data_IF_810891259303
#
_entry.id   IF_810891259303
#
_cell.length_a   1.000
_cell.length_b   1.000
_cell.length_c   1.000
_cell.angle_alpha   90.00
_cell.angle_beta   90.00
_cell.angle_gamma   90.00
#
_symmetry.space_group_name_H-M   'P 1'
#
loop_
_entity.id
_entity.type
_entity.pdbx_description
1 polymer ?
#
# COMPACT_ATOMS: atom_id res chain seq x y z
N UNK A 1 -41.11 -10.88 26.31
CA UNK A 1 -42.35 -11.31 26.50
C UNK A 1 -43.16 -10.81 27.64
N UNK A 2 -44.45 -10.31 27.51
CA UNK A 2 -45.30 -9.95 28.30
C UNK A 2 -46.28 -10.60 28.65
N UNK A 3 -46.98 -10.80 30.29
CA UNK A 3 -48.11 -11.31 30.47
C UNK A 3 -48.94 -10.87 30.73
N UNK A 4 -50.17 -10.89 29.64
CA UNK A 4 -50.92 -10.12 29.85
C UNK A 4 -52.46 -10.90 30.33
N UNK A 5 -53.06 -10.22 31.89
CA UNK A 5 -54.06 -11.05 32.03
C UNK A 5 -55.56 -10.72 31.19
N UNK A 6 -56.32 -11.64 30.78
CA UNK A 6 -57.35 -11.62 30.15
C UNK A 6 -58.30 -12.44 30.64
N UNK A 7 -59.58 -11.46 31.13
CA UNK A 7 -60.56 -12.27 31.93
C UNK A 7 -61.02 -12.97 30.94
N UNK A 8 -61.62 -14.31 31.20
CA UNK A 8 -62.20 -15.29 30.86
C UNK A 8 -63.65 -14.39 30.51
N UNK A 9 -64.42 -14.44 29.67
CA UNK A 9 -65.91 -14.48 29.39
C UNK A 9 -66.58 -15.28 30.56
N UNK A 10 -67.65 -14.63 31.17
CA UNK A 10 -68.29 -15.54 32.31
C UNK A 10 -69.15 -16.51 31.15
N UNK A 11 -69.16 -18.19 31.41
CA UNK A 11 -69.53 -18.96 30.58
C UNK A 11 -70.93 -18.93 31.12
N UNK A 12 -71.75 -18.60 30.06
CA UNK A 12 -73.82 -18.76 30.63
C UNK A 12 -73.83 -20.01 31.22
N UNK A 13 -73.94 -19.46 32.43
CA UNK A 13 -74.47 -20.69 33.45
C UNK A 13 -75.84 -20.86 32.73
N UNK A 14 -76.31 -22.07 32.33
CA UNK A 14 -78.29 -21.72 32.34
C UNK A 14 -78.44 -22.48 33.34
N UNK A 15 -79.28 -21.80 34.37
CA UNK A 15 -80.08 -21.97 35.70
C UNK A 15 -81.60 -22.27 35.24
N UNK A 16 -81.39 -23.57 35.56
CA UNK A 16 -82.51 -24.14 35.88
C UNK A 16 -82.94 -24.41 37.35
N UNK A 17 -83.94 -24.17 37.91
CA UNK A 17 -84.38 -24.66 39.04
C UNK A 17 -83.96 -24.43 40.12
N UNK A 18 -84.25 -23.15 40.99
CA UNK A 18 -84.77 -23.20 42.71
C UNK A 18 -83.55 -23.40 43.76
N UNK A 19 -84.40 -22.85 44.92
CA UNK A 19 -83.54 -21.52 45.97
C UNK A 19 -82.55 -22.43 47.19
N UNK A 20 -81.39 -21.31 47.14
CA UNK A 20 -80.34 -21.70 48.00
C UNK A 20 -79.41 -20.37 47.34
N UNK A 21 -78.57 -19.27 48.92
CA UNK A 21 -77.93 -18.40 48.63
C UNK A 21 -76.71 -18.36 47.54
N UNK A 22 -76.49 -16.96 46.91
CA UNK A 22 -75.35 -16.48 45.80
C UNK A 22 -73.99 -16.75 46.35
N UNK A 23 -73.22 -17.67 46.52
CA UNK A 23 -71.33 -17.76 46.65
C UNK A 23 -70.94 -16.54 45.00
N UNK A 24 -70.41 -15.69 45.46
CA UNK A 24 -69.67 -14.44 44.81
C UNK A 24 -68.54 -16.08 44.24
N UNK A 25 -68.56 -15.70 43.03
CA UNK A 25 -67.61 -17.12 41.99
C UNK A 25 -66.75 -15.95 41.80
N UNK A 26 -65.49 -16.03 42.24
CA UNK A 26 -64.28 -15.06 41.79
C UNK A 26 -64.34 -15.48 40.04
N UNK A 27 -64.02 -14.59 39.08
CA UNK A 27 -64.12 -15.23 37.71
C UNK A 27 -62.36 -15.68 37.61
N UNK A 28 -62.18 -16.93 37.38
CA UNK A 28 -60.77 -16.91 37.12
C UNK A 28 -60.15 -16.39 35.70
N UNK A 29 -59.62 -16.05 35.94
CA UNK A 29 -58.26 -14.96 34.95
C UNK A 29 -57.16 -16.51 34.47
N UNK A 30 -57.26 -16.33 33.31
CA UNK A 30 -55.92 -16.98 33.02
C UNK A 30 -55.46 -16.11 31.93
N UNK A 31 -53.65 -16.43 32.62
CA UNK A 31 -52.97 -15.86 32.47
C UNK A 31 -51.77 -16.34 30.65
N UNK A 32 -52.43 -15.73 30.09
CA UNK A 32 -51.97 -15.99 28.22
C UNK A 32 -51.08 -15.16 28.10
N UNK A 33 -49.67 -16.08 27.99
CA UNK A 33 -48.31 -15.93 27.03
C UNK A 33 -48.40 -15.41 25.53
N UNK A 34 -49.10 -14.48 25.30
CA UNK A 34 -48.38 -13.84 23.99
C UNK A 34 -47.40 -13.82 23.44
N UNK A 35 -46.68 -14.45 22.14
CA UNK A 35 -45.34 -13.83 21.55
C UNK A 35 -45.61 -12.87 20.82
N UNK A 36 -45.15 -11.73 21.45
CA UNK A 36 -44.85 -10.21 20.25
C UNK A 36 -43.67 -10.51 20.02
N UNK A 37 -43.78 -10.25 18.69
CA UNK A 37 -42.99 -9.27 18.20
C UNK A 37 -42.47 -8.05 17.89
N UNK A 38 -41.40 -7.57 18.85
CA UNK A 38 -40.96 -6.27 19.00
C UNK A 38 -39.67 -6.28 17.86
N UNK A 39 -39.51 -4.72 16.99
CA UNK A 39 -38.74 -4.39 16.14
C UNK A 39 -37.55 -3.74 17.36
N UNK A 40 -36.78 -4.33 17.27
CA UNK A 40 -35.47 -3.60 18.12
C UNK A 40 -34.80 -3.06 17.18
N UNK A 41 -34.68 -1.40 17.48
CA UNK A 41 -33.74 -0.48 16.72
C UNK A 41 -32.80 -0.50 16.39
N UNK A 42 -31.81 -1.85 15.86
CA UNK A 42 -30.49 -2.59 16.28
C UNK A 42 -29.48 -1.17 15.93
N UNK A 43 -28.96 -0.26 15.03
CA UNK A 43 -28.71 0.54 14.26
C UNK A 43 -29.02 2.46 14.92
N UNK A 44 -28.70 2.78 16.17
CA UNK A 44 -28.46 3.79 16.98
C UNK A 44 -27.09 4.40 17.00
N UNK A 45 -25.97 3.70 16.28
CA UNK A 45 -24.66 4.27 16.19
C UNK A 45 -24.70 4.85 14.38
N UNK A 46 -23.74 6.03 14.95
CA UNK A 46 -23.93 7.13 13.87
C UNK A 46 -22.48 6.20 13.11
N UNK A 47 -22.45 6.11 12.43
CA UNK A 47 -21.47 5.86 10.75
C UNK A 47 -19.92 6.25 11.22
N UNK A 48 -18.88 5.51 11.51
CA UNK A 48 -17.91 5.73 12.06
C UNK A 48 -16.82 7.07 11.12
N UNK A 49 -17.16 7.01 9.95
CA UNK A 49 -16.09 7.94 9.19
C UNK A 49 -17.42 9.22 9.29
N UNK A 50 -18.27 9.11 10.36
CA UNK A 50 -19.17 10.48 10.52
C UNK A 50 -18.17 11.20 12.17
N UNK A 51 -17.79 10.01 12.87
CA UNK A 51 -17.09 10.60 14.08
C UNK A 51 -15.82 11.22 14.06
N UNK A 52 -15.62 11.79 14.82
CA UNK A 52 -13.82 12.60 14.91
C UNK A 52 -12.89 10.99 14.73
N UNK A 53 -11.94 11.59 14.51
CA UNK A 53 -10.47 10.34 14.21
C UNK A 53 -10.38 9.60 15.54
N UNK A 54 -10.19 10.77 16.73
CA UNK A 54 -9.62 10.47 17.67
C UNK A 54 -10.79 9.13 19.47
N UNK A 55 -11.80 9.24 18.46
CA UNK A 55 -12.94 8.97 19.31
C UNK A 55 -13.00 7.34 18.85
N UNK A 56 -12.67 7.11 17.79
CA UNK A 56 -13.02 5.94 17.17
C UNK A 56 -11.42 5.02 17.55
N UNK A 57 -11.60 3.70 18.22
CA UNK A 57 -10.67 2.90 18.72
C UNK A 57 -10.50 2.10 17.47
N UNK A 58 -9.06 1.49 17.74
CA UNK A 58 -8.36 0.29 16.23
C UNK A 58 -9.38 -0.61 16.02
N UNK A 59 -9.77 -1.42 17.14
CA UNK A 59 -10.91 -2.68 17.25
C UNK A 59 -12.34 -2.24 16.60
N UNK A 60 -12.95 -0.80 17.04
CA UNK A 60 -13.63 -0.20 15.97
C UNK A 60 -13.58 -0.43 14.25
N UNK A 61 -12.41 0.26 14.36
CA UNK A 61 -12.06 0.27 12.81
C UNK A 61 -11.40 -0.85 11.96
N UNK A 62 -11.69 -2.17 12.90
CA UNK A 62 -11.07 -3.27 12.00
C UNK A 62 -12.64 -3.88 12.37
N UNK A 63 -13.35 -3.95 13.24
CA UNK A 63 -14.56 -4.41 13.23
C UNK A 63 -15.66 -3.93 11.81
N UNK A 64 -15.74 -2.74 11.73
CA UNK A 64 -16.22 -1.79 10.20
C UNK A 64 -15.55 -2.52 9.55
N UNK A 65 -13.91 -2.55 9.13
CA UNK A 65 -13.29 -3.42 8.15
C UNK A 65 -13.55 -4.56 7.65
N UNK A 66 -13.89 -5.58 8.38
CA UNK A 66 -14.48 -6.78 8.25
C UNK A 66 -15.95 -6.82 8.11
N UNK A 67 -16.72 -6.14 8.47
CA UNK A 67 -17.95 -6.15 8.26
C UNK A 67 -18.53 -5.40 6.80
N UNK A 68 -18.04 -4.61 6.66
CA UNK A 68 -17.92 -3.48 5.17
C UNK A 68 -17.56 -4.55 4.17
N UNK A 69 -16.41 -5.09 4.77
CA UNK A 69 -15.95 -5.52 2.73
C UNK A 69 -15.93 -7.40 3.36
N UNK A 70 -15.86 -7.96 3.77
CA UNK A 70 -16.27 -9.24 4.37
C UNK A 70 -14.84 -10.00 4.81
N UNK A 71 -14.34 -9.47 5.59
CA UNK A 71 -13.13 -9.59 5.48
C UNK A 71 -13.35 -10.20 7.11
N UNK A 72 -11.87 -11.07 6.91
CA UNK A 72 -11.66 -11.98 8.52
C UNK A 72 -10.45 -11.90 8.82
N UNK A 73 -9.85 -11.46 8.95
CA UNK A 73 -8.28 -11.08 9.15
C UNK A 73 -8.25 -9.65 9.11
N UNK A 74 -7.55 -8.70 9.97
CA UNK A 74 -7.48 -7.43 10.47
C UNK A 74 -6.55 -6.62 9.73
N UNK A 75 -6.98 -5.06 8.76
CA UNK A 75 -5.85 -4.65 8.02
C UNK A 75 -5.08 -4.38 8.80
N UNK A 76 -3.71 -4.06 7.83
CA UNK A 76 -2.19 -3.70 8.12
C UNK A 76 -2.58 -2.34 8.78
N UNK A 77 -3.00 -1.25 8.24
CA UNK A 77 -3.64 0.12 8.25
C UNK A 77 -4.45 0.35 7.90
N UNK A 78 -4.84 1.28 8.96
CA UNK A 78 -6.48 2.16 8.28
C UNK A 78 -6.04 4.07 8.36
N UNK A 79 -6.66 4.56 7.53
CA UNK A 79 -6.47 6.24 7.15
C UNK A 79 -7.76 6.62 7.31
N UNK A 80 -8.51 7.30 8.64
CA UNK A 80 -9.67 7.94 8.46
C UNK A 80 -9.23 9.81 8.66
N UNK A 81 -9.66 9.97 7.53
CA UNK A 81 -9.63 11.93 7.25
C UNK A 81 -10.68 12.41 6.40
N UNK A 82 -10.91 13.53 6.92
CA UNK A 82 -11.94 14.37 6.86
C UNK A 82 -10.90 15.68 5.82
N UNK A 83 -11.92 16.21 4.75
CA UNK A 83 -11.10 17.12 3.80
C UNK A 83 -12.22 18.18 3.31
N UNK A 84 -12.11 19.45 3.39
CA UNK A 84 -12.30 20.85 3.26
C UNK A 84 -12.02 21.27 1.92
N UNK A 85 -12.46 22.46 1.76
CA UNK A 85 -12.23 23.66 1.00
C UNK A 85 -12.66 23.18 -0.43
N UNK A 86 -12.34 23.33 -1.63
CA UNK A 86 -12.92 23.13 -2.68
C UNK A 86 -13.42 21.67 -3.04
N UNK A 87 -13.16 20.93 -2.29
CA UNK A 87 -14.20 19.78 -2.10
C UNK A 87 -14.27 18.81 -0.73
N UNK A 88 -15.66 19.25 -0.65
CA UNK A 88 -15.47 18.56 1.32
C UNK A 88 -16.25 16.95 0.98
N UNK A 89 -15.57 15.89 1.64
CA UNK A 89 -15.31 14.65 1.82
C UNK A 89 -14.79 14.02 2.74
N UNK A 90 -15.41 12.85 3.58
CA UNK A 90 -14.98 12.15 4.71
C UNK A 90 -14.66 10.68 4.02
N UNK A 91 -13.73 10.14 4.66
CA UNK A 91 -13.17 8.88 4.28
C UNK A 91 -12.25 8.02 4.97
N UNK A 92 -12.52 6.82 5.03
CA UNK A 92 -11.55 5.77 5.58
C UNK A 92 -11.49 5.00 4.87
N UNK A 93 -9.76 4.53 4.43
CA UNK A 93 -9.25 4.25 3.98
C UNK A 93 -8.22 2.90 4.75
N UNK A 94 -8.22 1.52 3.92
CA UNK A 94 -7.68 0.79 4.51
C UNK A 94 -6.88 -0.05 3.83
N UNK A 95 -5.66 -0.55 4.25
CA UNK A 95 -4.93 -2.24 3.37
C UNK A 95 -5.11 -3.11 4.08
N UNK A 96 -5.38 -4.05 3.13
CA UNK A 96 -5.87 -5.13 3.43
C UNK A 96 -4.36 -6.20 3.98
N UNK A 97 -4.19 -7.02 5.45
CA UNK A 97 -3.43 -7.80 5.26
C UNK A 97 -2.90 -8.97 4.42
N UNK A 98 -3.63 -9.43 3.46
CA UNK A 98 -3.29 -10.24 2.27
C UNK A 98 -4.44 -10.05 1.06
N UNK A 99 -3.47 -10.13 0.02
CA UNK A 99 -4.07 -10.05 -1.23
C UNK A 99 -4.84 -11.12 -1.44
N UNK A 100 -6.05 -10.83 -2.01
CA UNK A 100 -6.99 -12.13 -2.44
C UNK A 100 -6.61 -12.43 -3.79
N UNK A 101 -6.55 -13.85 -4.10
CA UNK A 101 -5.68 -14.16 -5.88
C UNK A 101 -6.17 -13.56 -6.79
N UNK A 102 -7.27 -13.14 -7.17
CA UNK A 102 -7.84 -12.85 -8.20
C UNK A 102 -7.96 -11.09 -8.47
N UNK A 103 -7.48 -10.47 -7.51
CA UNK A 103 -7.19 -8.77 -7.54
C UNK A 103 -6.88 -8.23 -9.28
N UNK A 104 -6.23 -8.71 -10.04
CA UNK A 104 -5.27 -9.01 -11.01
C UNK A 104 -6.26 -8.54 -12.01
N UNK A 105 -7.53 -9.16 -12.76
CA UNK A 105 -8.12 -9.48 -13.24
C UNK A 105 -9.66 -8.67 -13.09
N UNK A 106 -10.21 -8.53 -12.56
CA UNK A 106 -11.45 -8.09 -11.83
C UNK A 106 -12.06 -6.46 -11.48
N UNK A 107 -12.72 -6.29 -12.09
CA UNK A 107 -13.53 -4.76 -11.19
C UNK A 107 -13.39 -5.01 -9.94
N UNK A 108 -13.01 -4.55 -9.36
CA UNK A 108 -12.89 -4.45 -7.59
C UNK A 108 -13.90 -3.80 -6.85
N UNK A 109 -14.13 -4.37 -6.03
CA UNK A 109 -15.59 -3.49 -5.09
C UNK A 109 -14.89 -3.04 -4.00
N UNK A 110 -13.95 -2.25 -4.02
CA UNK A 110 -13.23 -2.44 -2.56
C UNK A 110 -13.62 -0.73 -2.56
N UNK A 111 -13.74 -0.04 -3.13
CA UNK A 111 -14.35 1.60 -2.31
C UNK A 111 -15.74 1.56 -2.44
N UNK A 112 -16.37 1.92 -1.44
CA UNK A 112 -18.14 2.29 -1.18
C UNK A 112 -18.24 3.56 -1.59
N UNK A 113 -18.88 4.29 -2.60
CA UNK A 113 -19.08 5.36 -2.47
C UNK A 113 -20.48 6.22 -2.00
N UNK A 114 -20.50 7.13 -1.00
CA UNK A 114 -21.65 7.69 -0.21
C UNK A 114 -21.67 8.82 -0.80
N UNK A 115 -22.99 9.95 -0.82
CA UNK A 115 -23.26 11.21 -0.86
C UNK A 115 -24.12 11.30 0.01
N UNK A 116 -23.95 12.55 0.90
CA UNK A 116 -24.75 12.83 1.71
C UNK A 116 -25.32 11.42 2.57
N UNK A 117 -24.39 10.57 2.68
CA UNK A 117 -24.77 9.70 3.43
C UNK A 117 -25.22 8.67 3.12
N UNK A 118 -26.00 8.83 1.85
CA UNK A 118 -26.82 7.85 1.35
C UNK A 118 -25.83 6.74 0.71
N UNK A 119 -25.99 5.50 0.38
CA UNK A 119 -25.10 4.63 -0.39
C UNK A 119 -25.46 4.87 -2.34
N UNK A 120 -24.37 4.97 -2.81
CA UNK A 120 -24.62 4.96 -4.32
C UNK A 120 -23.79 4.08 -4.93
N UNK A 121 -22.52 3.70 -4.98
CA UNK A 121 -22.64 2.21 -5.03
C UNK A 121 -20.90 2.12 -5.12
N UNK A 122 -20.97 0.86 -4.98
CA UNK A 122 -18.99 0.23 -4.90
C UNK A 122 -18.10 -0.18 -6.32
N UNK A 123 -18.86 0.12 -7.35
CA UNK A 123 -18.31 -0.05 -8.16
C UNK A 123 -17.72 1.04 -9.44
N UNK A 124 -17.66 1.78 -8.62
CA UNK A 124 -16.15 3.69 -8.91
C UNK A 124 -15.00 3.29 -8.18
N UNK A 125 -14.66 2.38 -8.07
CA UNK A 125 -13.00 2.28 -7.83
C UNK A 125 -12.14 2.60 -8.70
N UNK A 126 -12.22 2.33 -9.91
CA UNK A 126 -11.54 2.82 -10.87
C UNK A 126 -11.44 4.50 -11.22
N UNK A 127 -12.48 4.27 -10.74
CA UNK A 127 -12.44 6.54 -10.91
C UNK A 127 -11.66 7.44 -9.83
N UNK A 128 -11.62 6.22 -8.61
CA UNK A 128 -11.37 7.24 -7.26
C UNK A 128 -9.96 6.70 -7.31
N UNK A 129 -9.52 5.42 -7.47
CA UNK A 129 -7.89 4.82 -7.36
C UNK A 129 -7.61 4.74 -8.62
N UNK A 130 -6.18 4.70 -8.61
CA UNK A 130 -5.52 4.24 -9.67
C UNK A 130 -5.64 2.74 -9.65
N UNK A 131 -5.48 1.98 -11.05
CA UNK A 131 -5.05 0.69 -10.92
C UNK A 131 -3.85 -0.04 -9.91
N UNK A 132 -2.78 0.34 -9.92
CA UNK A 132 -1.73 0.52 -8.80
C UNK A 132 -2.27 0.46 -7.47
N UNK A 133 -3.70 0.85 -7.07
CA UNK A 133 -3.81 1.24 -5.86
C UNK A 133 -5.03 0.53 -5.83
N UNK A 134 -5.52 -0.23 -6.35
CA UNK A 134 -7.07 -0.90 -6.17
C UNK A 134 -7.15 -1.56 -5.10
N UNK A 135 -5.96 -2.52 -4.82
CA UNK A 135 -6.07 -3.16 -3.50
C UNK A 135 -6.64 -2.07 -2.08
N UNK A 136 -6.69 -1.05 -2.32
CA UNK A 136 -7.36 -0.28 -0.92
C UNK A 136 -8.25 -0.26 -1.22
N UNK A 137 -9.12 -0.45 0.18
CA UNK A 137 -10.43 -0.68 0.57
C UNK A 137 -10.90 0.52 1.25
N UNK A 138 -12.24 0.83 1.03
CA UNK A 138 -12.28 2.47 2.20
C UNK A 138 -13.89 2.78 1.78
N UNK A 139 -14.57 3.49 2.07
CA UNK A 139 -15.60 4.64 2.03
C UNK A 139 -14.84 5.76 2.15
N UNK A 140 -16.24 6.42 0.95
CA UNK A 140 -15.52 8.12 0.71
C UNK A 140 -17.53 8.30 0.71
N UNK A 141 -17.22 8.94 1.30
CA UNK A 141 -18.46 10.14 1.32
C UNK A 141 -18.52 11.55 1.03
N UNK A 142 -18.75 11.89 0.14
CA UNK A 142 -19.23 13.47 -0.58
C UNK A 142 -20.56 14.27 -0.14
N UNK A 143 -19.63 15.41 0.20
CA UNK A 143 -21.20 16.23 0.09
C UNK A 143 -21.45 17.17 -0.49
N UNK A 144 -20.67 16.85 -2.03
CA UNK A 144 -20.18 17.79 -3.32
C UNK A 144 -21.21 17.07 -4.40
N UNK A 145 -21.15 15.93 -4.23
CA UNK A 145 -21.39 15.27 -5.17
C UNK A 145 -22.78 15.16 -5.44
N UNK A 146 -23.42 15.23 -6.53
CA UNK A 146 -24.86 15.26 -6.73
C UNK A 146 -25.64 13.45 -6.60
N UNK A 147 -26.67 13.36 -6.03
CA UNK A 147 -27.35 11.67 -5.31
C UNK A 147 -27.40 11.16 -6.68
N UNK A 148 -28.15 11.54 -8.15
CA UNK A 148 -28.32 11.15 -9.69
C UNK A 148 -27.20 10.68 -10.36
N UNK A 149 -25.95 10.42 -9.39
CA UNK A 149 -24.57 10.55 -10.29
C UNK A 149 -24.35 8.95 -10.86
N UNK A 150 -24.22 9.54 -12.12
CA UNK A 150 -24.08 8.14 -13.07
C UNK A 150 -22.37 7.69 -13.74
N UNK A 151 -21.94 6.83 -13.87
CA UNK A 151 -20.75 6.37 -14.48
C UNK A 151 -20.13 7.28 -15.20
N UNK A 152 -20.91 8.16 -16.15
CA UNK A 152 -20.44 9.01 -17.29
C UNK A 152 -19.93 10.42 -16.18
N UNK A 153 -20.97 10.82 -15.82
CA UNK A 153 -20.97 11.78 -15.14
C UNK A 153 -19.67 12.03 -14.06
N UNK A 154 -19.49 10.98 -12.92
CA UNK A 154 -18.01 10.79 -12.49
C UNK A 154 -16.55 10.79 -13.35
N UNK A 155 -16.51 10.22 -14.09
CA UNK A 155 -15.46 10.32 -15.04
C UNK A 155 -14.97 11.93 -15.79
N UNK A 156 -16.19 12.91 -16.11
CA UNK A 156 -15.97 14.16 -16.80
C UNK A 156 -15.53 14.95 -15.23
N UNK A 157 -16.17 14.22 -14.05
CA UNK A 157 -16.34 15.07 -12.91
C UNK A 157 -15.10 15.72 -12.35
N UNK A 158 -14.58 16.91 -12.76
CA UNK A 158 -13.94 17.64 -12.01
C UNK A 158 -13.64 17.27 -10.28
N UNK A 159 -14.74 17.41 -9.63
CA UNK A 159 -14.48 17.37 -8.40
C UNK A 159 -14.32 15.42 -8.25
N UNK A 160 -14.41 14.60 -8.76
CA UNK A 160 -13.81 13.28 -8.58
C UNK A 160 -12.49 13.69 -8.99
N UNK A 161 -11.76 13.85 -10.07
CA UNK A 161 -10.49 14.14 -10.06
C UNK A 161 -9.61 14.84 -8.73
N UNK A 162 -10.35 15.76 -8.33
CA UNK A 162 -9.70 16.54 -6.85
C UNK A 162 -9.42 14.96 -5.94
N UNK A 163 -10.99 14.74 -5.83
CA UNK A 163 -10.97 13.53 -4.72
C UNK A 163 -9.95 12.19 -4.89
N UNK A 164 -9.63 12.05 -6.04
CA UNK A 164 -8.97 10.94 -6.44
C UNK A 164 -7.37 11.46 -6.06
N UNK A 165 -6.80 12.56 -6.65
CA UNK A 165 -5.65 13.47 -5.65
C UNK A 165 -5.33 12.99 -4.53
N UNK A 166 -6.52 13.50 -3.05
CA UNK A 166 -6.42 13.44 -2.19
C UNK A 166 -6.49 12.10 -1.45
N UNK A 167 -7.04 11.13 -1.95
CA UNK A 167 -7.45 9.78 -1.93
C UNK A 167 -5.77 8.90 -2.17
N UNK A 168 -5.54 9.27 -3.56
CA UNK A 168 -3.98 8.64 -3.61
C UNK A 168 -2.86 9.39 -2.27
N UNK A 169 -2.96 10.68 -2.35
CA UNK A 169 -2.13 11.49 -1.11
C UNK A 169 -2.50 10.37 0.00
N UNK A 170 -3.16 10.27 0.53
CA UNK A 170 -3.67 9.78 1.78
C UNK A 170 -3.27 8.06 1.85
N UNK A 171 -3.50 7.51 0.67
CA UNK A 171 -2.98 6.16 0.29
C UNK A 171 -1.67 5.90 0.82
N UNK A 172 -0.90 6.82 0.19
CA UNK A 172 0.44 6.84 0.04
C UNK A 172 1.01 7.19 1.49
N UNK A 173 0.34 8.18 2.28
CA UNK A 173 0.65 8.24 3.04
C UNK A 173 0.38 7.52 4.68
N UNK A 174 -0.64 6.35 4.44
CA UNK A 174 -1.15 5.20 5.12
C UNK A 174 0.05 4.04 4.71
N UNK A 175 0.32 4.05 3.76
CA UNK A 175 1.43 2.90 3.41
C UNK A 175 2.98 3.18 3.83
N UNK A 176 3.52 4.48 4.21
CA UNK A 176 4.30 5.04 4.44
C UNK A 176 4.13 5.04 6.15
N UNK A 177 3.22 5.20 6.47
CA UNK A 177 3.34 4.74 8.13
C UNK A 177 3.21 3.48 8.45
N UNK A 178 3.27 2.19 7.75
CA UNK A 178 3.70 0.91 7.75
C UNK A 178 4.95 1.08 7.90
N UNK A 179 5.36 1.53 6.63
CA UNK A 179 7.11 1.64 6.16
C UNK A 179 7.64 2.06 7.58
N UNK A 180 7.37 3.21 8.29
CA UNK A 180 7.71 3.66 9.85
C UNK A 180 7.77 3.20 10.84
N UNK A 181 6.73 2.22 11.01
CA UNK A 181 6.94 1.43 11.69
C UNK A 181 7.47 0.20 12.68
N UNK A 182 7.86 0.44 13.85
CA UNK A 182 8.83 -0.06 14.24
C UNK A 182 8.71 -1.89 14.06
N UNK A 183 7.45 -2.09 13.55
CA UNK A 183 7.25 -3.43 13.06
C UNK A 183 7.88 -3.90 11.68
N UNK A 184 8.95 -4.17 11.07
CA UNK A 184 9.17 -4.69 10.33
C UNK A 184 8.24 -5.79 9.79
N UNK A 185 7.60 -6.70 10.08
CA UNK A 185 7.10 -7.76 9.75
C UNK A 185 5.44 -7.03 8.60
N UNK A 186 4.96 -6.07 9.48
CA UNK A 186 4.00 -5.37 9.00
C UNK A 186 4.25 -5.38 7.20
N UNK A 187 5.39 -4.33 7.47
CA UNK A 187 6.07 -3.92 5.78
C UNK A 187 6.52 -4.88 4.82
N UNK A 188 7.12 -6.31 5.68
CA UNK A 188 7.04 -6.68 4.60
C UNK A 188 5.99 -8.01 4.64
N UNK A 189 5.07 -8.45 5.04
CA UNK A 189 3.40 -8.73 4.73
C UNK A 189 3.16 -7.75 3.50
N UNK A 190 2.69 -6.34 3.40
CA UNK A 190 2.69 -5.32 2.45
C UNK A 190 3.44 -5.60 1.75
N UNK A 191 4.61 -5.64 1.47
CA UNK A 191 5.81 -5.62 0.20
C UNK A 191 5.46 -6.61 -0.24
N UNK A 192 5.25 -7.98 0.10
CA UNK A 192 4.73 -9.52 -0.61
C UNK A 192 3.33 -9.54 -1.09
N UNK A 193 2.72 -8.82 -0.60
CA UNK A 193 1.56 -8.89 -1.05
C UNK A 193 1.21 -7.80 -2.24
N UNK A 194 1.84 -6.52 -2.64
CA UNK A 194 1.38 -5.22 -2.88
C UNK A 194 2.63 -4.57 -3.42
N UNK A 195 4.25 -5.07 -3.47
CA UNK A 195 5.13 -4.61 -3.80
C UNK A 195 5.11 -4.71 -5.66
N UNK A 196 4.58 -5.44 -6.21
CA UNK A 196 3.97 -5.27 -7.54
C UNK A 196 3.22 -4.59 -8.07
N UNK A 197 1.97 -3.92 -7.29
CA UNK A 197 1.53 -2.85 -7.44
C UNK A 197 2.24 -1.39 -7.36
N UNK A 198 3.23 -1.44 -6.62
CA UNK A 198 3.85 0.19 -6.22
C UNK A 198 5.14 -0.10 -7.29
N UNK A 199 5.44 -1.25 -8.04
CA UNK A 199 6.27 -1.20 -9.31
C UNK A 199 5.22 -0.84 -10.38
N UNK A 200 4.27 -1.55 -10.28
CA UNK A 200 3.28 -0.87 -11.74
C UNK A 200 3.16 0.72 -11.77
N UNK A 201 2.97 1.26 -10.20
CA UNK A 201 2.55 2.41 -10.20
C UNK A 201 3.98 3.50 -10.40
N UNK A 202 5.44 2.82 -10.64
CA UNK A 202 6.52 3.46 -10.65
C UNK A 202 6.21 3.70 -12.58
N UNK A 203 5.69 2.82 -13.20
CA UNK A 203 5.38 2.45 -14.56
C UNK A 203 4.32 3.85 -15.25
N UNK A 204 3.11 3.63 -14.36
CA UNK A 204 1.63 4.15 -15.14
C UNK A 204 1.74 5.74 -14.56
N UNK A 205 2.19 6.19 -12.89
CA UNK A 205 2.09 7.30 -12.70
C UNK A 205 3.43 8.75 -12.12
N UNK A 206 4.01 9.45 -13.20
CA UNK A 206 5.30 10.30 -13.04
C UNK A 206 4.79 11.00 -12.02
N UNK A 207 3.60 11.61 -11.59
CA UNK A 207 3.27 12.64 -11.13
C UNK A 207 3.46 12.26 -9.50
N UNK A 208 3.33 10.95 -9.17
CA UNK A 208 3.62 10.62 -7.93
C UNK A 208 4.66 9.62 -7.73
N UNK A 209 6.07 9.47 -8.74
CA UNK A 209 7.01 9.22 -8.39
C UNK A 209 7.61 9.32 -6.78
N UNK A 210 7.56 10.94 -6.49
CA UNK A 210 8.03 10.79 -5.34
C UNK A 210 7.31 10.64 -3.74
N UNK A 211 6.04 9.75 -3.64
CA UNK A 211 5.89 9.60 -2.95
C UNK A 211 5.56 7.60 -3.34
N UNK A 212 5.93 7.37 -4.49
CA UNK A 212 6.39 5.52 -4.83
C UNK A 212 7.77 5.27 -4.29
N UNK A 213 8.71 6.08 -4.92
CA UNK A 213 10.15 5.46 -4.63
C UNK A 213 10.28 5.50 -3.29
N UNK A 214 10.11 6.08 -1.93
CA UNK A 214 10.30 5.49 -1.20
C UNK A 214 9.94 4.57 -0.15
N UNK A 215 8.57 3.62 -0.81
CA UNK A 215 8.06 2.36 -0.89
C UNK A 215 8.62 1.65 -1.20
N UNK A 216 9.65 1.63 -2.30
CA UNK A 216 10.60 0.29 -2.89
C UNK A 216 11.25 -0.32 -2.21
N UNK A 217 11.55 -1.60 -2.01
CA UNK A 217 12.23 -2.57 -1.55
C UNK A 217 13.02 -3.70 -2.22
N UNK A 218 14.56 -3.40 -2.50
CA UNK A 218 15.31 -4.18 -3.03
C UNK A 218 16.30 -5.22 -2.21
N UNK A 219 16.73 -6.14 -2.67
CA UNK A 219 17.65 -6.88 -2.24
C UNK A 219 19.16 -5.98 -2.71
N UNK A 220 20.52 -5.74 -2.09
CA UNK A 220 21.39 -5.17 -2.02
C UNK A 220 22.63 -6.44 -1.40
N UNK A 221 23.85 -6.08 -2.60
CA UNK A 221 25.06 -6.86 -2.33
C UNK A 221 25.25 -6.93 -0.87
N UNK A 222 24.89 -6.19 -0.38
CA UNK A 222 25.64 -6.09 1.29
C UNK A 222 24.48 -6.16 2.57
N UNK A 223 23.14 -6.17 2.11
CA UNK A 223 21.81 -6.35 3.15
C UNK A 223 21.69 -7.91 3.98
N UNK A 224 22.42 -9.08 3.14
CA UNK A 224 22.22 -10.28 3.78
C UNK A 224 21.06 -11.44 3.74
N UNK A 225 20.62 -10.80 2.12
CA UNK A 225 19.28 -10.99 2.20
C UNK A 225 17.91 -11.02 2.70
N UNK A 226 18.38 -9.75 3.27
CA UNK A 226 17.03 -8.84 3.64
C UNK A 226 17.02 -7.44 2.86
N UNK A 227 15.63 -6.93 2.61
CA UNK A 227 14.99 -6.16 1.68
C UNK A 227 15.51 -4.68 2.39
N UNK A 228 15.95 -3.82 1.42
CA UNK A 228 16.18 -2.56 2.05
C UNK A 228 15.49 -1.33 1.50
N UNK A 229 15.55 -0.28 1.69
CA UNK A 229 14.95 0.63 0.83
C UNK A 229 15.98 1.62 0.56
N UNK A 230 15.31 2.69 -0.81
CA UNK A 230 16.36 3.46 -1.23
C UNK A 230 16.58 4.11 -0.42
N UNK A 231 16.22 4.97 0.79
CA UNK A 231 16.79 5.63 2.04
C UNK A 231 17.90 5.10 2.84
N UNK A 232 17.75 3.60 2.74
CA UNK A 232 18.56 3.45 3.51
C UNK A 232 19.84 2.72 2.43
N UNK A 233 19.65 2.27 1.20
CA UNK A 233 20.82 2.22 0.41
C UNK A 233 21.53 4.11 0.21
N UNK A 234 20.68 5.03 0.11
CA UNK A 234 21.33 6.82 0.13
C UNK A 234 21.86 6.87 1.49
N UNK A 235 21.70 6.61 2.26
CA UNK A 235 22.52 6.53 3.81
C UNK A 235 23.85 5.88 3.89
N UNK A 236 23.72 4.64 3.34
CA UNK A 236 24.79 3.75 3.19
C UNK A 236 26.35 4.25 1.89
N UNK A 237 25.43 5.18 1.25
CA UNK A 237 26.34 5.47 -0.04
C UNK A 237 28.03 6.07 0.77
N UNK A 238 28.57 6.03 -0.11
CA UNK A 238 30.12 6.47 0.27
C UNK A 238 30.20 7.68 -0.61
N UNK A 239 30.37 8.69 0.13
CA UNK A 239 30.93 10.20 -0.16
C UNK A 239 31.26 10.91 -1.56
N UNK A 240 31.72 9.72 -2.58
CA UNK A 240 32.43 9.99 -3.43
C UNK A 240 31.47 9.55 -4.98
N UNK A 241 30.15 7.99 -3.87
CA UNK A 241 29.57 7.60 -4.74
C UNK A 241 28.23 8.73 -5.38
N UNK A 242 27.98 9.06 -7.00
CA UNK A 242 27.35 9.67 -7.21
C UNK A 242 25.62 9.19 -7.64
N UNK A 243 25.85 7.89 -7.77
CA UNK A 243 24.73 7.26 -8.53
C UNK A 243 24.19 5.88 -7.73
N UNK A 244 22.88 5.75 -7.72
CA UNK A 244 22.33 4.39 -6.96
C UNK A 244 22.66 3.12 -7.91
N UNK A 245 23.67 2.22 -7.65
CA UNK A 245 23.69 0.91 -8.76
C UNK A 245 23.14 -0.20 -8.27
N UNK A 246 22.45 -0.41 -10.03
CA UNK A 246 22.18 -2.03 -9.61
C UNK A 246 22.24 -3.01 -10.62
N UNK A 247 22.08 -4.32 -10.33
CA UNK A 247 22.06 -5.66 -11.33
C UNK A 247 20.69 -6.39 -11.57
N UNK A 248 20.04 -6.68 -12.34
CA UNK A 248 19.03 -7.54 -13.01
C UNK A 248 19.75 -8.70 -13.13
N UNK A 249 18.80 -9.91 -12.56
CA UNK A 249 19.27 -11.23 -12.54
C UNK A 249 17.82 -12.03 -12.10
N UNK A 250 18.24 -13.27 -13.21
CA UNK A 250 16.95 -13.95 -13.20
C UNK A 250 16.52 -14.71 -11.47
N UNK A 251 17.58 -14.74 -10.76
CA UNK A 251 17.64 -14.98 -8.84
C UNK A 251 18.81 -14.49 -8.50
N UNK A 252 18.75 -14.00 -7.28
CA UNK A 252 19.12 -13.80 -6.06
C UNK A 252 20.40 -13.82 -6.07
N UNK A 253 21.25 -15.59 -6.34
CA UNK A 253 22.28 -16.29 -6.42
C UNK A 253 22.57 -15.94 -7.85
N UNK A 254 22.07 -15.46 -8.84
CA UNK A 254 22.69 -15.02 -10.02
C UNK A 254 23.32 -13.76 -10.64
N UNK A 255 22.21 -12.50 -9.19
CA UNK A 255 22.51 -11.47 -8.82
C UNK A 255 23.61 -11.74 -8.26
N UNK A 256 23.98 -12.37 -7.07
CA UNK A 256 25.05 -12.27 -6.22
C UNK A 256 26.33 -12.39 -6.87
N UNK A 257 26.18 -13.08 -7.82
CA UNK A 257 27.70 -14.25 -8.20
C UNK A 257 28.00 -13.25 -9.72
N UNK A 258 26.97 -12.44 -10.25
CA UNK A 258 27.68 -11.48 -11.19
C UNK A 258 28.93 -11.02 -11.34
N UNK A 259 29.91 -10.97 -12.22
CA UNK A 259 31.24 -10.66 -12.15
C UNK A 259 31.32 -9.62 -12.05
N UNK A 260 30.34 -8.58 -12.39
CA UNK A 260 30.51 -6.93 -12.34
C UNK A 260 30.39 -6.51 -11.19
N UNK A 261 30.08 -7.29 -10.29
CA UNK A 261 29.94 -6.48 -8.84
C UNK A 261 31.33 -7.21 -7.90
N UNK A 262 32.50 -7.83 -8.72
CA UNK A 262 33.81 -7.86 -8.10
C UNK A 262 33.97 -6.92 -7.79
N UNK A 263 34.39 -5.78 -8.41
CA UNK A 263 34.88 -4.32 -8.64
C UNK A 263 34.51 -3.21 -7.82
N UNK A 264 33.00 -3.58 -7.69
CA UNK A 264 32.19 -2.51 -6.99
C UNK A 264 32.26 -3.00 -5.59
N UNK A 265 32.19 -3.87 -4.91
CA UNK A 265 32.53 -4.94 -4.05
C UNK A 265 33.46 -4.30 -3.06
N UNK A 266 35.05 -4.33 -4.32
CA UNK A 266 36.30 -3.97 -3.83
C UNK A 266 36.17 -2.29 -3.72
N UNK A 267 35.47 -1.70 -4.00
CA UNK A 267 35.25 -0.42 -3.81
C UNK A 267 34.48 -0.17 -2.46
N UNK A 268 33.90 -1.27 -2.06
CA UNK A 268 32.63 -0.68 -1.14
C UNK A 268 31.52 -0.18 -1.04
N UNK A 269 31.13 0.25 -2.18
CA UNK A 269 29.88 0.40 -3.34
C UNK A 269 28.89 -0.76 -3.04
N UNK A 270 27.49 -0.01 -2.56
CA UNK A 270 26.80 -1.09 -2.03
C UNK A 270 25.73 -1.28 -3.90
N UNK A 271 25.60 -2.56 -4.15
CA UNK A 271 24.49 -2.73 -5.32
C UNK A 271 23.08 -3.08 -5.22
N UNK A 272 22.20 -2.56 -5.50
CA UNK A 272 20.84 -3.39 -5.56
C UNK A 272 20.61 -4.17 -6.55
N UNK A 273 20.06 -5.64 -6.16
CA UNK A 273 19.79 -6.64 -7.19
C UNK A 273 18.03 -6.91 -7.34
N UNK A 274 18.11 -5.92 -8.49
CA UNK A 274 16.69 -6.60 -9.39
C UNK A 274 16.38 -7.71 -9.94
N UNK A 275 15.41 -8.81 -8.86
CA UNK A 275 15.25 -10.28 -9.31
C UNK A 275 13.90 -9.93 -10.07
N UNK A 276 13.23 -9.16 -9.79
CA UNK A 276 11.73 -8.82 -10.39
C UNK A 276 11.79 -8.63 -11.66
N UNK A 277 11.08 -9.18 -12.81
CA UNK A 277 11.06 -8.54 -14.48
C UNK A 277 10.60 -7.22 -14.45
N UNK A 278 9.68 -6.92 -13.10
CA UNK A 278 9.74 -5.22 -13.32
C UNK A 278 9.92 -4.25 -12.73
N UNK A 279 11.70 -4.74 -12.06
CA UNK A 279 12.25 -3.75 -11.11
C UNK A 279 13.05 -2.92 -12.01
N UNK A 280 13.46 -3.22 -13.25
CA UNK A 280 14.09 -2.31 -14.27
C UNK A 280 13.50 -1.71 -15.04
N UNK A 281 11.87 -1.79 -15.37
CA UNK A 281 11.14 -0.78 -15.65
C UNK A 281 10.64 -0.20 -14.84
N UNK A 282 10.35 -0.54 -13.43
CA UNK A 282 10.36 0.52 -12.79
C UNK A 282 11.38 1.39 -12.42
N UNK A 283 12.94 1.22 -12.08
CA UNK A 283 13.38 2.58 -12.31
C UNK A 283 13.72 3.26 -13.33
N UNK A 284 14.02 2.24 -14.59
CA UNK A 284 13.91 3.24 -15.68
C UNK A 284 12.99 4.38 -15.55
N UNK A 285 11.78 4.21 -15.51
CA UNK A 285 10.69 5.37 -15.35
C UNK A 285 11.05 5.98 -14.19
N UNK A 286 11.02 5.73 -12.92
CA UNK A 286 11.62 6.66 -12.00
C UNK A 286 12.72 7.58 -12.13
N UNK A 287 13.77 7.11 -12.89
CA UNK A 287 15.00 7.93 -13.42
C UNK A 287 15.86 7.77 -12.27
N UNK A 288 15.42 8.57 -11.53
CA UNK A 288 16.46 9.41 -10.23
C UNK A 288 15.82 9.08 -8.70
N UNK A 289 16.38 8.92 -7.54
CA UNK A 289 15.78 9.06 -6.30
C UNK A 289 16.76 9.93 -5.48
N UNK A 290 16.40 11.03 -4.59
CA UNK A 290 17.13 11.83 -3.92
C UNK A 290 18.49 12.67 -4.83
N UNK A 291 18.06 13.06 -6.34
CA UNK A 291 19.20 13.66 -7.18
C UNK A 291 20.28 12.28 -7.37
N UNK A 292 20.51 11.34 -7.17
CA UNK A 292 20.66 10.49 -7.52
C UNK A 292 20.19 9.30 -9.05
N UNK A 293 20.85 9.59 -10.32
CA UNK A 293 20.47 8.43 -11.59
C UNK A 293 20.70 7.06 -10.61
N UNK A 294 19.58 6.02 -11.41
CA UNK A 294 19.80 4.72 -11.19
C UNK A 294 21.06 4.50 -12.13
N UNK A 295 21.72 3.35 -12.04
CA UNK A 295 23.11 2.88 -13.49
C UNK A 295 23.46 2.08 -13.04
N UNK A 296 22.98 0.80 -14.13
CA UNK A 296 23.03 -0.37 -14.55
C UNK A 296 24.31 -1.06 -14.55
N UNK A 297 25.42 -1.77 -13.63
CA UNK A 297 26.38 -2.32 -13.42
C UNK A 297 26.82 -3.12 -15.10
N UNK A 298 26.43 -3.88 -15.30
CA UNK A 298 26.37 -4.33 -16.56
C UNK A 298 26.82 -3.58 -17.68
N UNK A 299 26.39 -2.83 -17.96
CA UNK A 299 26.54 -1.88 -19.04
C UNK A 299 28.17 -1.59 -19.31
N UNK A 300 28.40 -1.73 -19.98
CA UNK A 300 29.86 -1.47 -20.59
C UNK A 300 30.31 0.16 -20.79
N UNK A 301 29.85 0.96 -20.61
CA UNK A 301 29.92 2.74 -20.44
C UNK A 301 30.09 2.71 -18.94
N UNK A 302 30.06 1.75 -18.41
CA UNK A 302 30.05 2.26 -16.62
C UNK A 302 31.29 3.09 -16.21
N UNK A 303 31.18 4.28 -15.97
CA UNK A 303 31.95 5.73 -15.47
C UNK A 303 31.66 5.27 -14.05
N UNK A 304 32.79 4.57 -13.60
CA UNK A 304 32.53 4.84 -12.04
C UNK A 304 33.49 6.19 -11.42
N UNK A 305 33.80 7.18 -12.14
CA UNK A 305 34.00 8.80 -11.93
C UNK A 305 35.79 8.00 -11.08
N UNK A 306 36.36 6.91 -11.99
CA UNK A 306 37.99 6.31 -11.16
C UNK A 306 38.38 7.51 -12.44
N UNK A 307 39.11 8.83 -11.66
CA UNK A 307 40.02 9.93 -11.86
C UNK A 307 41.44 8.58 -10.99
N UNK A 308 41.33 7.55 -11.77
CA UNK A 308 42.51 6.97 -11.42
C UNK A 308 43.23 7.49 -12.88
N UNK A 309 44.20 8.11 -12.60
CA UNK A 309 44.74 8.47 -13.52
C UNK A 309 45.98 7.51 -14.37
N UNK A 310 45.19 6.17 -14.65
CA UNK A 310 45.52 4.66 -15.35
C UNK A 310 46.17 5.39 -16.54
N UNK A 311 45.50 6.51 -17.51
CA UNK A 311 46.26 7.31 -18.56
C UNK A 311 47.37 7.96 -18.31
N UNK A 312 47.81 8.44 -17.41
CA UNK A 312 49.21 9.28 -17.04
C UNK A 312 50.03 8.12 -16.26
N UNK A 313 49.59 6.86 -15.74
CA UNK A 313 50.24 5.67 -15.14
C UNK A 313 51.13 4.72 -16.45
N UNK A 314 50.23 4.76 -17.20
CA UNK A 314 50.11 3.61 -18.37
C UNK A 314 50.97 4.46 -19.15
N UNK A 315 51.00 5.60 -19.70
CA UNK A 315 51.98 6.57 -20.23
C UNK A 315 53.25 6.81 -20.08
N UNK A 316 52.90 6.77 -18.42
CA UNK A 316 54.47 7.00 -18.14
C UNK A 316 55.15 5.71 -18.04
N UNK A 317 54.51 4.92 -17.54
CA UNK A 317 55.34 3.56 -17.51
C UNK A 317 55.48 3.44 -19.03
N UNK A 318 54.60 3.22 -20.34
CA UNK A 318 54.87 3.06 -21.47
C UNK A 318 56.33 4.06 -21.65
N UNK A 319 56.54 5.30 -21.09
CA UNK A 319 57.45 6.06 -21.53
C UNK A 319 59.07 5.79 -20.67
N UNK A 320 58.41 4.99 -19.39
CA UNK A 320 59.89 4.63 -18.77
C UNK A 320 59.91 3.19 -19.66
N UNK A 321 59.32 2.54 -20.37
CA UNK A 321 60.15 0.77 -20.75
C UNK A 321 60.19 2.04 -22.38
N UNK A 322 60.18 2.99 -22.96
CA UNK A 322 61.00 3.35 -24.19
C UNK A 322 62.13 3.77 -23.73
N UNK A 323 62.43 4.55 -22.59
CA UNK A 323 63.73 4.88 -22.08
C UNK A 323 64.52 3.91 -21.71
N UNK A 324 64.10 3.04 -21.15
CA UNK A 324 65.10 1.74 -20.48
C UNK A 324 65.43 1.03 -22.00
N UNK A 325 64.37 0.84 -22.59
CA UNK A 325 64.95 0.44 -24.64
C UNK A 325 65.87 1.19 -25.34
N UNK A 326 66.03 2.31 -24.82
CA UNK A 326 66.60 3.06 -25.15
C UNK A 326 67.87 3.05 -24.56
N UNK A 327 68.20 3.02 -23.41
CA UNK A 327 69.31 2.40 -22.48
C UNK A 327 70.29 1.46 -23.35
N UNK A 328 69.31 0.48 -22.95
CA UNK A 328 69.96 -1.10 -23.69
C UNK A 328 70.55 -0.82 -25.24
N UNK A 329 70.18 0.23 -26.32
CA UNK A 329 70.43 0.13 -27.68
C UNK A 329 71.85 0.73 -27.29
N UNK A 330 72.23 2.09 -26.14
CA UNK A 330 73.27 2.68 -26.03
C UNK A 330 74.32 2.27 -25.36
N UNK A 331 74.02 1.12 -24.79
CA UNK A 331 74.85 0.07 -24.16
C UNK A 331 75.70 -0.87 -24.91
N UNK A 332 75.09 -1.06 -26.06
CA UNK A 332 75.61 -2.36 -27.08
C UNK A 332 76.95 -1.80 -27.95
N UNK A 333 77.23 -0.23 -28.06
CA UNK A 333 78.11 -0.12 -29.23
C UNK A 333 79.22 0.78 -28.97
N UNK A 334 79.52 0.67 -27.83
CA UNK A 334 81.45 0.83 -27.27
C UNK A 334 81.92 -0.83 -26.51
N UNK A 335 82.76 -1.48 -27.91
CA UNK A 335 83.36 -2.62 -27.06
C UNK A 335 83.85 -3.21 -28.83
N UNK A 336 84.22 -2.24 -30.05
CA UNK A 336 85.24 -2.99 -30.69
C UNK A 336 85.81 -1.72 -30.82
N UNK A 337 87.05 -1.67 -30.30
CA UNK A 337 88.37 -1.19 -31.22
C UNK A 337 89.66 -0.89 -29.45
N UNK A 338 89.79 -2.31 -29.52
CA UNK A 338 91.39 -2.23 -29.24
C UNK A 338 91.66 -4.09 -29.68
#
# INVERSE_FOLDING_TARGET
>A
KREVEVDEDPAEVKTEGDGEPKKEVKKKTKTVVEKYWDWELTNETQPIWLRTPKEVSTEEYNEFYKKTFNEYLDPLASSHFTTEGEVEFRSILYVPATKKEDITDRKTKNIRLYVKRVFISDDFDGELFPRYLSFVKGVVDSNDLPLNVSREILQESRIVRIMRKRLVRKAFDMILGISCSENRDDYEAFWENYGKFLKLGCMEDKENHKRIAPLLRFFSSQSNEELISLDEYVESMKPEQKAIYYIAGDSLSSAKNAPFLEKLNEMGYEVLLLIDPMDEVSLTNLNSYKDKSFVDISKEDLDLGMHVNIRTLFLNILLLLTELNFENRSCGAYSILM
#
